data_IF_241653888039
#
_entry.id   IF_241653888039
#
_cell.length_a   1.000
_cell.length_b   1.000
_cell.length_c   1.000
_cell.angle_alpha   90.00
_cell.angle_beta   90.00
_cell.angle_gamma   90.00
#
_symmetry.space_group_name_H-M   'P 1'
#
loop_
_entity.id
_entity.type
_entity.pdbx_description
1 polymer ?
#
# COMPACT_ATOMS: atom_id res chain seq x y z
N UNK A 1 -0.54 32.27 11.04
CA UNK A 1 1.13 32.69 10.75
C UNK A 1 1.27 31.26 10.60
N UNK A 2 1.94 30.93 9.42
CA UNK A 2 3.09 30.24 8.83
C UNK A 2 4.41 30.69 9.05
N UNK A 3 5.39 30.07 10.38
CA UNK A 3 6.30 30.47 10.94
C UNK A 3 7.60 29.87 9.42
N UNK A 4 7.81 30.84 9.43
CA UNK A 4 9.38 30.92 9.17
C UNK A 4 10.06 29.73 7.79
N UNK A 5 10.09 30.01 6.56
CA UNK A 5 11.27 30.00 5.55
C UNK A 5 12.39 28.92 6.26
N UNK A 6 12.43 27.76 6.89
CA UNK A 6 13.64 26.04 6.67
C UNK A 6 13.65 25.73 5.32
N UNK A 7 14.10 26.11 4.08
CA UNK A 7 14.10 25.74 2.88
C UNK A 7 15.13 24.48 3.55
N UNK A 8 14.24 23.25 4.17
CA UNK A 8 15.02 21.88 3.90
C UNK A 8 15.58 21.33 2.63
N UNK A 9 16.92 21.31 1.96
CA UNK A 9 17.17 20.70 0.65
C UNK A 9 17.71 19.36 1.38
N UNK A 10 16.91 18.18 1.36
CA UNK A 10 17.64 17.36 1.23
C UNK A 10 17.79 16.07 0.11
N UNK A 11 19.34 15.66 -0.20
CA UNK A 11 19.51 14.47 -1.38
C UNK A 11 19.80 13.43 -0.55
N UNK A 12 19.55 12.80 -0.99
CA UNK A 12 19.11 10.91 -0.31
C UNK A 12 19.85 10.34 -1.77
N UNK A 13 20.65 9.58 -1.79
CA UNK A 13 21.11 8.46 -2.21
C UNK A 13 20.44 7.39 -1.82
N UNK A 14 19.83 6.30 -2.72
CA UNK A 14 19.31 5.21 -2.45
C UNK A 14 19.87 4.14 -3.71
N UNK A 15 20.78 2.93 -3.17
CA UNK A 15 21.03 1.89 -4.01
C UNK A 15 20.54 0.76 -3.00
N UNK A 16 19.93 0.07 -4.84
CA UNK A 16 19.47 -1.20 -4.03
C UNK A 16 19.77 -2.50 -5.14
N UNK A 17 20.40 -3.44 -4.36
CA UNK A 17 21.15 -4.87 -5.68
C UNK A 17 19.96 -6.15 -5.65
N UNK A 18 19.65 -6.41 -6.61
CA UNK A 18 18.24 -7.30 -6.73
C UNK A 18 19.21 -8.77 -7.05
N UNK A 19 19.01 -10.03 -6.28
CA UNK A 19 19.48 -11.09 -6.31
C UNK A 19 18.42 -12.02 -7.02
N UNK A 20 18.73 -12.43 -7.88
CA UNK A 20 17.13 -13.19 -8.10
C UNK A 20 18.23 -14.62 -8.68
N UNK A 21 17.31 -15.97 -8.22
CA UNK A 21 17.63 -17.09 -8.79
C UNK A 21 16.77 -18.23 -9.04
N UNK A 22 16.77 -19.12 -9.67
CA UNK A 22 15.81 -20.38 -9.82
C UNK A 22 16.29 -21.14 -8.66
N UNK A 23 15.25 -22.07 -8.37
CA UNK A 23 15.58 -22.70 -7.42
C UNK A 23 15.04 -24.20 -7.95
N UNK A 24 13.91 -24.38 -8.73
CA UNK A 24 13.72 -25.29 -9.46
C UNK A 24 13.08 -24.85 -10.73
N UNK A 25 12.76 -25.41 -11.38
CA UNK A 25 11.37 -25.14 -12.59
C UNK A 25 10.41 -24.52 -12.24
N UNK A 26 9.76 -24.40 -10.94
CA UNK A 26 8.59 -24.35 -10.55
C UNK A 26 8.79 -22.93 -9.42
N UNK A 27 10.13 -22.77 -9.17
CA UNK A 27 10.16 -21.94 -7.90
C UNK A 27 11.43 -20.91 -8.65
N UNK A 28 11.46 -19.81 -7.99
CA UNK A 28 12.40 -18.51 -7.96
C UNK A 28 12.66 -18.26 -6.85
N UNK A 29 13.51 -17.44 -6.20
CA UNK A 29 14.18 -16.69 -4.95
C UNK A 29 14.86 -15.38 -5.82
N UNK A 30 13.54 -14.30 -4.91
CA UNK A 30 13.86 -12.95 -5.24
C UNK A 30 14.51 -12.21 -3.64
N UNK A 31 15.54 -11.52 -3.29
CA UNK A 31 16.34 -10.90 -2.69
C UNK A 31 16.49 -9.44 -2.74
N UNK A 32 16.48 -8.43 -2.31
CA UNK A 32 17.40 -6.91 -2.08
C UNK A 32 17.80 -6.80 -1.24
N UNK A 33 18.82 -6.06 -1.41
CA UNK A 33 19.60 -5.26 -0.74
C UNK A 33 19.48 -3.55 -0.95
N UNK A 34 19.42 -3.34 0.18
CA UNK A 34 18.95 -1.69 0.33
C UNK A 34 19.85 -1.04 1.22
N UNK A 35 20.32 0.37 0.93
CA UNK A 35 21.00 1.17 1.44
C UNK A 35 20.61 2.63 0.43
N UNK A 36 20.44 3.10 1.75
CA UNK A 36 19.96 4.77 1.95
C UNK A 36 21.08 5.63 2.74
N UNK A 37 21.19 6.80 2.23
CA UNK A 37 22.45 7.82 2.45
C UNK A 37 21.89 8.97 1.86
N UNK A 38 21.67 9.84 2.89
CA UNK A 38 21.77 11.14 2.90
C UNK A 38 22.88 12.46 2.69
N UNK A 39 23.09 12.63 1.39
CA UNK A 39 24.65 13.21 1.12
C UNK A 39 24.12 14.57 1.58
N UNK A 40 23.25 15.58 1.69
CA UNK A 40 22.81 16.85 2.30
C UNK A 40 21.18 16.85 2.72
N UNK A 41 21.59 17.75 4.07
CA UNK A 41 20.27 17.64 4.79
C UNK A 41 20.18 16.96 6.42
N UNK A 42 19.21 17.28 7.00
CA UNK A 42 19.08 17.85 8.56
C UNK A 42 19.38 16.70 8.85
N UNK A 43 20.64 16.12 9.80
CA UNK A 43 20.72 14.85 10.60
C UNK A 43 19.55 15.05 12.06
N UNK A 44 18.95 16.06 12.52
CA UNK A 44 18.61 16.60 13.12
C UNK A 44 17.03 16.16 13.60
N UNK A 45 16.33 15.53 12.40
CA UNK A 45 15.08 14.94 12.34
C UNK A 45 15.28 13.37 12.43
N UNK A 46 16.45 12.43 12.99
CA UNK A 46 16.66 11.35 12.64
C UNK A 46 16.33 10.06 11.85
N UNK A 47 16.44 11.00 10.77
CA UNK A 47 16.90 10.29 9.49
C UNK A 47 18.09 10.09 9.72
N UNK A 48 18.49 8.98 10.57
CA UNK A 48 19.98 8.34 10.13
C UNK A 48 20.06 7.97 8.89
N UNK A 49 21.17 8.36 8.20
CA UNK A 49 21.51 7.70 6.95
C UNK A 49 21.75 6.35 7.30
N UNK A 50 21.42 5.03 6.91
CA UNK A 50 21.69 4.05 7.56
C UNK A 50 22.92 3.39 6.77
N UNK A 51 24.02 3.71 7.56
CA UNK A 51 25.00 3.31 6.82
C UNK A 51 24.88 1.57 6.81
N UNK A 52 23.96 0.66 7.12
CA UNK A 52 24.05 -0.46 6.78
C UNK A 52 23.70 -0.73 5.46
N UNK A 53 23.62 -2.31 5.39
CA UNK A 53 23.16 -3.10 3.93
C UNK A 53 22.37 -3.43 5.07
N UNK A 54 20.71 -3.14 4.26
CA UNK A 54 20.05 -3.94 4.71
C UNK A 54 19.33 -4.86 4.06
N UNK A 55 18.85 -6.11 4.45
CA UNK A 55 18.14 -7.22 3.67
C UNK A 55 16.68 -7.33 2.97
N UNK A 56 16.31 -6.33 2.56
CA UNK A 56 14.77 -5.86 2.96
C UNK A 56 13.46 -6.53 1.56
N UNK A 57 14.12 -7.25 1.23
CA UNK A 57 12.93 -8.64 0.43
C UNK A 57 13.98 -9.52 0.28
N UNK A 58 12.93 -10.68 1.49
CA UNK A 58 13.52 -12.58 0.74
C UNK A 58 12.53 -13.20 0.62
N UNK A 59 12.02 -13.50 -0.48
CA UNK A 59 11.02 -13.81 -0.77
C UNK A 59 11.43 -15.15 -1.73
N UNK A 60 10.27 -16.65 -1.74
CA UNK A 60 10.44 -17.66 -2.86
C UNK A 60 8.81 -17.34 -3.44
N UNK A 61 9.22 -17.40 -4.67
CA UNK A 61 7.68 -16.79 -5.76
C UNK A 61 7.54 -18.57 -6.75
N UNK A 62 6.05 -19.06 -6.80
CA UNK A 62 6.11 -20.16 -7.46
C UNK A 62 4.64 -20.46 -7.31
N UNK A 63 4.34 -21.83 -7.97
CA UNK A 63 3.51 -22.18 -8.11
C UNK A 63 2.61 -24.10 -7.62
N UNK A 64 1.34 -23.94 -6.89
CA UNK A 64 1.44 -25.27 -5.95
C UNK A 64 0.06 -25.43 -6.61
N UNK A 65 -0.16 -26.32 -7.44
CA UNK A 65 -1.67 -26.95 -8.21
C UNK A 65 -2.35 -25.95 -8.59
N UNK A 66 -1.67 -24.78 -9.71
CA UNK A 66 -2.02 -24.03 -10.32
C UNK A 66 -2.30 -22.47 -9.34
N UNK A 67 -1.81 -22.51 -8.14
CA UNK A 67 -2.12 -21.17 -7.46
C UNK A 67 -0.78 -21.11 -7.41
N UNK A 68 -0.67 -19.27 -7.45
CA UNK A 68 0.53 -18.61 -7.30
C UNK A 68 0.77 -18.48 -6.11
N UNK A 69 1.85 -18.66 -5.71
CA UNK A 69 2.52 -18.08 -4.22
C UNK A 69 4.05 -17.35 -4.13
N UNK A 70 3.79 -15.97 -3.46
CA UNK A 70 4.77 -15.31 -3.25
C UNK A 70 4.72 -16.08 -1.16
N UNK A 71 6.03 -15.79 -1.12
CA UNK A 71 6.36 -16.13 0.48
C UNK A 71 7.78 -15.95 1.11
N UNK A 72 7.63 -14.99 2.13
CA UNK A 72 8.81 -14.56 2.75
C UNK A 72 8.58 -12.72 3.04
N UNK A 73 9.46 -12.19 2.85
CA UNK A 73 9.76 -10.92 3.66
C UNK A 73 9.56 -10.04 1.83
N UNK A 74 8.68 -9.45 1.81
CA UNK A 74 8.15 -8.37 0.79
C UNK A 74 7.29 -7.48 1.07
N UNK A 75 7.58 -6.34 -0.28
CA UNK A 75 6.07 -5.10 -0.14
C UNK A 75 4.54 -5.60 -0.23
N UNK A 76 3.79 -5.72 0.69
CA UNK A 76 2.47 -5.53 0.58
C UNK A 76 1.84 -4.40 -0.05
N UNK A 77 1.05 -5.11 -1.30
CA UNK A 77 1.10 -3.14 -1.74
C UNK A 77 -0.12 -4.29 -2.49
N UNK A 78 -1.71 -3.10 -2.04
CA UNK A 78 -2.63 -3.89 -2.66
C UNK A 78 -3.47 -2.96 -2.75
N UNK A 79 -4.42 -2.21 -3.89
CA UNK A 79 -5.15 -0.86 -3.85
C UNK A 79 -4.85 -0.23 -3.63
N UNK A 80 -5.47 0.73 -2.79
CA UNK A 80 -5.32 2.12 -2.14
C UNK A 80 -5.56 1.79 -0.64
N UNK A 81 -5.38 0.83 0.00
CA UNK A 81 -6.01 0.12 1.49
C UNK A 81 -4.53 0.04 2.39
N UNK A 82 -3.30 -1.10 1.58
CA UNK A 82 -2.17 -1.20 2.16
C UNK A 82 -1.21 -1.34 1.24
N UNK A 83 -0.40 -0.34 1.82
CA UNK A 83 1.05 -0.52 1.11
C UNK A 83 2.12 -0.22 2.56
N UNK A 84 3.17 -1.54 2.42
CA UNK A 84 3.44 -2.27 3.48
C UNK A 84 4.34 -3.26 3.05
N UNK A 85 5.54 -2.97 4.15
CA UNK A 85 6.72 -4.19 3.97
C UNK A 85 6.22 -4.79 5.38
N UNK A 86 6.39 -6.27 4.86
CA UNK A 86 5.89 -7.29 5.76
C UNK A 86 6.57 -8.75 5.83
N UNK A 87 6.43 -9.90 6.50
CA UNK A 87 6.58 -11.14 6.55
C UNK A 87 5.19 -11.81 6.25
N UNK A 88 5.16 -12.63 5.27
CA UNK A 88 4.11 -13.61 4.71
C UNK A 88 4.06 -14.24 3.67
N UNK A 89 2.75 -14.18 3.34
CA UNK A 89 2.33 -15.21 1.94
C UNK A 89 1.32 -14.44 1.07
N UNK A 90 1.56 -14.60 0.18
CA UNK A 90 0.35 -13.79 -0.74
C UNK A 90 -0.08 -15.16 -1.74
N UNK A 91 -0.96 -15.03 -2.17
CA UNK A 91 -2.00 -16.76 -2.90
C UNK A 91 -2.71 -15.56 -3.51
N UNK A 92 -2.66 -16.37 -4.74
CA UNK A 92 -3.27 -15.60 -6.23
C UNK A 92 -4.04 -17.16 -7.29
N UNK A 93 -5.14 -17.33 -7.62
CA UNK A 93 -5.86 -18.18 -8.37
C UNK A 93 -6.62 -17.59 -9.41
N UNK A 94 -6.64 -18.14 -10.78
CA UNK A 94 -7.77 -17.72 -11.84
C UNK A 94 -6.89 -16.69 -12.53
N UNK A 95 -7.56 -16.87 -13.60
CA UNK A 95 -7.37 -15.13 -15.14
C UNK A 95 -8.34 -14.45 -15.05
N UNK A 96 -9.57 -15.02 -16.10
CA UNK A 96 -10.94 -14.06 -15.90
C UNK A 96 -11.63 -13.80 -14.54
N UNK A 97 -11.69 -14.89 -13.70
CA UNK A 97 -12.11 -13.86 -12.23
C UNK A 97 -10.97 -14.65 -11.33
N UNK A 98 -10.07 -13.62 -11.11
CA UNK A 98 -9.00 -13.72 -9.73
C UNK A 98 -9.16 -13.88 -8.63
N UNK A 99 -9.06 -14.60 -7.69
CA UNK A 99 -8.72 -14.61 -6.31
C UNK A 99 -7.61 -14.80 -5.42
N UNK A 100 -7.42 -13.39 -4.57
CA UNK A 100 -6.33 -13.24 -3.87
C UNK A 100 -6.53 -14.20 -2.74
N UNK A 101 -5.55 -14.21 -1.81
CA UNK A 101 -5.73 -14.23 -0.27
C UNK A 101 -4.27 -13.54 0.11
N UNK A 102 -3.96 -12.89 1.49
CA UNK A 102 -2.36 -12.89 1.68
C UNK A 102 -2.63 -12.64 3.53
N UNK A 103 -1.71 -13.26 3.95
CA UNK A 103 -1.23 -13.29 5.58
C UNK A 103 -0.08 -13.17 5.53
N UNK A 104 0.12 -12.08 6.69
CA UNK A 104 1.24 -11.03 6.82
C UNK A 104 1.28 -10.19 7.94
N UNK A 105 2.42 -9.95 8.66
CA UNK A 105 2.69 -9.55 9.39
C UNK A 105 3.54 -8.70 9.42
N UNK A 106 4.11 -7.40 9.69
CA UNK A 106 4.24 -5.38 9.15
C UNK A 106 6.37 -5.88 10.29
N UNK A 107 7.04 -5.62 9.30
CA UNK A 107 8.72 -5.83 9.57
C UNK A 107 8.51 -4.57 11.10
N UNK A 108 9.73 -4.54 11.52
CA UNK A 108 9.87 -3.82 12.79
C UNK A 108 9.92 -2.56 12.37
N UNK A 109 10.11 -1.79 11.43
CA UNK A 109 10.27 -0.53 11.23
C UNK A 109 8.97 0.05 11.31
N UNK A 110 7.96 -0.84 11.85
CA UNK A 110 6.78 -0.20 11.65
C UNK A 110 5.89 -0.70 13.24
N UNK A 111 6.26 -0.16 14.05
CA UNK A 111 5.99 -0.55 15.74
C UNK A 111 5.12 -1.17 15.59
N UNK A 112 3.56 -0.53 15.28
CA UNK A 112 2.15 -1.24 15.17
C UNK A 112 1.80 -2.32 14.63
N UNK A 113 2.67 -3.30 13.82
CA UNK A 113 2.38 -3.65 12.91
C UNK A 113 3.29 -5.28 13.17
N UNK A 114 4.06 -5.02 14.09
CA UNK A 114 5.16 -6.11 14.47
C UNK A 114 4.94 -7.17 14.91
N UNK A 115 3.72 -7.45 15.40
CA UNK A 115 3.57 -8.64 16.37
C UNK A 115 2.34 -8.93 15.41
N UNK A 116 1.31 -7.95 15.07
CA UNK A 116 0.15 -8.29 14.41
C UNK A 116 -0.16 -8.96 13.56
N UNK A 117 -1.35 -9.00 12.92
CA UNK A 117 -1.74 -10.21 11.31
C UNK A 117 -2.36 -9.21 10.79
N UNK A 118 -1.92 -9.10 9.30
CA UNK A 118 -3.14 -8.35 8.57
C UNK A 118 -3.10 -9.67 7.43
N UNK A 119 -4.38 -9.96 7.19
CA UNK A 119 -5.50 -10.38 6.11
C UNK A 119 -6.26 -9.66 5.23
N UNK A 120 -5.85 -10.19 4.24
CA UNK A 120 -5.97 -9.77 2.98
C UNK A 120 -7.08 -10.67 1.85
N UNK A 121 -8.56 -10.34 1.50
CA UNK A 121 -8.67 -11.34 0.75
C UNK A 121 -9.35 -10.50 -0.17
N UNK A 122 -9.67 -11.05 -1.81
CA UNK A 122 -9.97 -10.49 -3.10
C UNK A 122 -10.82 -11.21 -4.11
N UNK A 123 -11.55 -10.29 -5.05
CA UNK A 123 -11.69 -11.16 -6.05
C UNK A 123 -11.58 -9.82 -7.31
N UNK A 124 -11.44 -10.28 -8.33
CA UNK A 124 -10.98 -8.95 -9.34
C UNK A 124 -11.93 -9.87 -10.76
N UNK A 125 -12.50 -9.55 -11.39
CA UNK A 125 -12.55 -9.31 -12.65
C UNK A 125 -13.27 -8.46 -13.88
N UNK A 126 -13.25 -8.58 -14.81
CA UNK A 126 -13.72 -7.62 -16.04
C UNK A 126 -14.69 -8.01 -16.39
N UNK A 127 -15.70 -6.92 -16.32
CA UNK A 127 -17.34 -6.93 -17.44
C UNK A 127 -17.41 -6.27 -18.54
N UNK A 128 -16.52 -6.80 -19.93
CA UNK A 128 -16.44 -6.00 -20.62
C UNK A 128 -15.45 -5.24 -20.72
N UNK A 129 -15.27 -3.85 -20.81
CA UNK A 129 -14.63 -2.79 -20.60
C UNK A 129 -14.32 -2.12 -19.55
N UNK A 130 -15.01 -2.86 -18.31
CA UNK A 130 -15.05 -2.14 -16.93
C UNK A 130 -14.19 -3.61 -16.06
N UNK A 131 -13.23 -3.23 -15.44
CA UNK A 131 -12.42 -3.50 -14.48
C UNK A 131 -13.50 -3.67 -12.92
N UNK A 132 -13.89 -4.80 -12.20
CA UNK A 132 -14.23 -4.73 -10.96
C UNK A 132 -13.75 -5.24 -9.85
N UNK A 133 -13.63 -4.86 -8.54
CA UNK A 133 -13.26 -5.55 -7.76
C UNK A 133 -13.69 -5.96 -6.26
N UNK A 134 -14.20 -6.61 -5.33
CA UNK A 134 -14.30 -6.55 -4.20
C UNK A 134 -13.11 -7.11 -3.48
N UNK A 135 -12.47 -6.20 -2.56
CA UNK A 135 -11.34 -6.70 -1.40
C UNK A 135 -11.88 -6.27 0.20
N UNK A 136 -11.83 -7.23 0.87
CA UNK A 136 -11.68 -7.60 2.48
C UNK A 136 -10.28 -7.66 3.21
N UNK A 137 -10.28 -6.24 3.78
CA UNK A 137 -9.06 -6.43 4.62
C UNK A 137 -9.50 -5.92 6.31
N UNK A 138 -8.19 -7.08 6.95
CA UNK A 138 -8.67 -6.85 8.59
C UNK A 138 -7.38 -6.80 8.88
N UNK A 139 -6.70 -6.13 10.10
CA UNK A 139 -5.60 -5.73 10.86
C UNK A 139 -5.72 -6.13 12.06
N UNK A 140 -5.40 -7.21 12.75
CA UNK A 140 -5.68 -7.40 14.43
C UNK A 140 -4.39 -6.59 14.99
N UNK A 141 -4.48 -5.50 14.98
CA UNK A 141 -3.59 -4.42 15.80
C UNK A 141 -4.33 -3.68 16.74
N UNK A 142 -3.70 -2.76 17.75
CA UNK A 142 -4.36 -1.98 18.59
C UNK A 142 -5.69 -1.12 18.33
N UNK A 143 -6.05 -1.50 17.14
CA UNK A 143 -7.61 -0.70 17.09
C UNK A 143 -8.02 -1.38 16.20
N UNK A 144 -8.14 -2.91 15.99
CA UNK A 144 -8.63 -3.62 15.26
C UNK A 144 -9.34 -3.06 14.34
N UNK A 145 -8.95 -3.18 12.97
CA UNK A 145 -9.45 -2.63 11.84
C UNK A 145 -9.98 -3.67 10.31
N UNK A 146 -11.04 -3.62 10.18
CA UNK A 146 -11.73 -4.64 9.29
C UNK A 146 -12.08 -3.18 7.72
N UNK A 147 -12.04 -3.71 6.33
CA UNK A 147 -12.08 -2.77 5.39
C UNK A 147 -12.87 -3.68 4.26
N UNK A 148 -13.98 -3.26 3.34
CA UNK A 148 -14.27 -4.04 2.74
C UNK A 148 -14.41 -2.55 1.58
N UNK A 149 -13.78 -3.10 0.71
CA UNK A 149 -13.69 -1.80 -0.69
C UNK A 149 -14.09 -2.74 -1.91
N UNK A 150 -14.92 -1.82 -2.69
CA UNK A 150 -15.44 -1.86 -4.20
C UNK A 150 -14.94 -1.17 -4.99
N UNK A 151 -14.22 -1.85 -5.97
CA UNK A 151 -13.34 -1.04 -7.02
C UNK A 151 -13.97 -1.08 -8.35
N UNK A 152 -14.37 0.29 -9.31
CA UNK A 152 -14.95 -0.13 -10.63
C UNK A 152 -13.76 0.60 -11.37
N UNK A 153 -13.33 0.07 -12.35
CA UNK A 153 -12.30 0.98 -13.32
C UNK A 153 -12.59 0.77 -14.61
N UNK A 154 -12.62 1.56 -15.71
CA UNK A 154 -12.77 1.81 -17.27
C UNK A 154 -12.30 2.48 -18.24
N UNK A 155 -12.03 2.53 -19.61
CA UNK A 155 -11.55 3.26 -20.24
C UNK A 155 -13.09 3.91 -20.65
N UNK A 156 -13.62 5.21 -20.33
CA UNK A 156 -14.53 5.66 -21.09
C UNK A 156 -14.87 6.63 -22.33
N UNK A 157 -12.90 6.96 -22.32
CA UNK A 157 -12.69 7.34 -24.09
C UNK A 157 -11.16 6.72 -24.26
N UNK A 158 -11.14 7.06 -25.66
CA UNK A 158 -9.30 6.17 -25.87
C UNK A 158 -8.54 6.97 -24.83
N UNK A 159 -7.58 6.57 -24.37
CA UNK A 159 -6.94 6.73 -23.56
C UNK A 159 -7.39 7.52 -21.88
N UNK A 160 -8.84 7.35 -21.93
CA UNK A 160 -8.99 8.19 -20.53
C UNK A 160 -9.99 7.04 -20.18
N UNK A 161 -9.33 6.95 -18.83
CA UNK A 161 -10.01 5.62 -17.83
C UNK A 161 -10.49 6.62 -16.70
N UNK A 162 -11.78 6.34 -15.97
CA UNK A 162 -11.86 6.63 -15.00
C UNK A 162 -11.90 5.42 -14.22
N UNK A 163 -11.83 5.78 -12.43
CA UNK A 163 -12.25 4.61 -11.60
C UNK A 163 -13.30 5.41 -10.40
N UNK A 164 -13.49 4.59 -9.57
CA UNK A 164 -14.27 4.72 -8.48
C UNK A 164 -14.09 3.72 -7.74
N UNK A 165 -14.00 4.28 -6.45
CA UNK A 165 -13.73 2.91 -5.07
C UNK A 165 -14.77 3.87 -3.89
N UNK A 166 -15.21 2.89 -3.49
CA UNK A 166 -16.35 2.93 -2.10
C UNK A 166 -15.31 1.87 -1.38
N UNK A 167 -15.44 2.59 -0.10
CA UNK A 167 -14.85 1.66 1.00
C UNK A 167 -15.28 1.69 2.38
N UNK A 168 -15.88 0.57 2.93
CA UNK A 168 -16.44 0.93 4.51
C UNK A 168 -15.35 0.26 5.43
N UNK A 169 -15.18 0.82 6.60
CA UNK A 169 -14.22 0.39 7.17
C UNK A 169 -14.85 0.50 8.87
N UNK A 170 -14.18 -0.33 9.89
CA UNK A 170 -14.60 -0.40 11.44
C UNK A 170 -13.36 -0.40 12.28
N UNK A 171 -13.77 -0.25 12.92
CA UNK A 171 -12.68 0.58 14.22
C UNK A 171 -13.09 0.00 15.58
N UNK A 172 -12.33 -0.32 16.14
CA UNK A 172 -12.76 -0.64 17.62
C UNK A 172 -12.96 0.92 18.37
N UNK A 173 -13.66 0.29 19.80
CA UNK A 173 -14.02 1.69 20.55
C UNK A 173 -12.66 2.17 21.32
N UNK A 174 -11.43 2.03 21.00
CA UNK A 174 -10.36 2.32 21.28
C UNK A 174 -10.10 3.45 20.63
N UNK A 175 -10.37 3.31 19.12
CA UNK A 175 -10.29 4.66 18.42
C UNK A 175 -11.35 5.68 18.39
N UNK A 176 -12.40 5.07 18.87
CA UNK A 176 -13.39 6.64 19.35
C UNK A 176 -13.16 7.41 20.26
N UNK A 177 -12.61 6.28 21.68
CA UNK A 177 -12.01 6.92 22.40
C UNK A 177 -11.36 8.09 22.73
N UNK A 178 -10.08 7.75 21.64
CA UNK A 178 -8.91 8.95 20.96
C UNK A 178 -9.40 9.81 20.57
N UNK A 179 -10.55 9.62 19.38
CA UNK A 179 -10.97 10.54 18.70
C UNK A 179 -11.36 11.39 19.21
N UNK A 180 -12.12 10.72 20.33
CA UNK A 180 -13.30 11.81 20.76
C UNK A 180 -14.79 12.00 20.90
N UNK A 181 -15.36 11.34 19.69
CA UNK A 181 -16.19 11.17 18.74
C UNK A 181 -16.27 10.13 18.02
N UNK A 182 -17.57 9.65 17.55
CA UNK A 182 -17.76 8.61 16.37
C UNK A 182 -16.89 8.72 14.95
N UNK A 183 -16.44 7.47 14.73
CA UNK A 183 -15.37 7.70 13.71
C UNK A 183 -16.35 7.13 12.19
N UNK A 184 -16.22 8.12 11.65
CA UNK A 184 -17.21 7.54 10.15
C UNK A 184 -16.57 6.15 9.56
N UNK A 185 -17.57 5.71 8.86
CA UNK A 185 -16.95 4.23 8.42
C UNK A 185 -16.92 4.57 6.86
N UNK A 186 -17.34 5.01 6.23
CA UNK A 186 -17.72 4.89 4.50
C UNK A 186 -16.92 6.17 4.17
N UNK A 187 -16.53 5.48 2.80
CA UNK A 187 -15.20 6.62 2.58
C UNK A 187 -15.38 6.47 1.02
N UNK A 188 -14.96 6.99 0.28
CA UNK A 188 -15.17 6.69 -1.42
C UNK A 188 -13.58 7.99 -1.86
N UNK A 189 -13.83 7.52 -3.33
CA UNK A 189 -12.56 7.86 -4.17
C UNK A 189 -12.73 7.85 -5.98
N UNK A 190 -12.89 9.02 -6.69
CA UNK A 190 -13.08 8.87 -8.08
C UNK A 190 -11.77 9.36 -8.26
N UNK A 191 -11.07 8.76 -9.97
CA UNK A 191 -9.82 9.08 -10.19
C UNK A 191 -10.12 9.00 -11.77
N UNK A 192 -9.07 10.07 -12.11
CA UNK A 192 -9.26 10.46 -14.01
C UNK A 192 -8.26 10.29 -14.11
N UNK A 193 -7.76 9.07 -15.11
CA UNK A 193 -6.82 9.32 -15.48
C UNK A 193 -6.21 9.57 -17.24
N UNK A 194 -5.75 10.04 -17.80
CA UNK A 194 -5.21 10.35 -19.41
C UNK A 194 -3.82 9.92 -19.86
N UNK A 195 -3.98 9.23 -21.08
CA UNK A 195 -2.48 8.33 -21.26
C UNK A 195 -1.89 7.29 -20.22
N UNK A 196 -0.84 7.84 -20.32
CA UNK A 196 0.41 7.03 -19.26
C UNK A 196 1.99 7.16 -20.24
N UNK A 197 2.52 7.66 -18.91
CA UNK A 197 3.82 7.50 -19.59
C UNK A 197 4.86 6.21 -19.27
N UNK A 198 5.50 5.45 -20.13
CA UNK A 198 6.35 3.82 -19.97
C UNK A 198 7.50 4.58 -20.31
N UNK A 199 8.32 3.75 -19.24
CA UNK A 199 9.49 3.91 -19.56
C UNK A 199 10.58 2.96 -20.70
N UNK A 200 9.63 2.62 -21.71
CA UNK A 200 10.26 2.10 -22.92
C UNK A 200 10.32 3.34 -23.94
N UNK A 201 8.98 3.72 -24.01
CA UNK A 201 8.83 5.17 -24.96
C UNK A 201 8.86 6.56 -24.64
N UNK A 202 10.36 6.77 -25.03
CA UNK A 202 10.89 8.54 -24.84
C UNK A 202 9.47 9.15 -25.42
N UNK A 203 9.10 10.41 -24.73
CA UNK A 203 8.05 10.81 -24.69
C UNK A 203 6.35 10.88 -24.62
N UNK A 204 6.52 9.19 -23.90
CA UNK A 204 5.61 9.36 -23.77
C UNK A 204 4.84 10.02 -22.31
N UNK A 205 3.87 10.24 -22.16
CA UNK A 205 3.38 11.25 -21.17
C UNK A 205 1.70 10.50 -20.47
N UNK A 206 1.82 11.52 -19.26
CA UNK A 206 0.12 11.28 -18.39
C UNK A 206 0.08 12.08 -17.84
N UNK A 207 -1.69 12.08 -17.38
CA UNK A 207 -2.03 12.95 -16.05
C UNK A 207 -2.79 12.15 -15.95
N UNK A 208 -3.17 12.31 -13.78
CA UNK A 208 -4.27 12.13 -13.34
C UNK A 208 -4.21 13.15 -12.00
N UNK A 209 -5.76 12.89 -12.15
CA UNK A 209 -6.42 13.17 -10.97
C UNK A 209 -7.33 12.46 -9.98
N UNK A 210 -7.01 12.38 -8.56
CA UNK A 210 -7.73 12.17 -8.04
C UNK A 210 -8.72 12.62 -6.89
N UNK A 211 -9.89 12.29 -6.45
CA UNK A 211 -10.66 13.24 -5.33
C UNK A 211 -11.10 12.05 -4.48
N UNK A 212 -10.96 12.27 -3.06
CA UNK A 212 -11.54 11.55 -2.25
C UNK A 212 -11.63 12.12 -1.17
N UNK A 213 -12.90 11.21 -0.25
CA UNK A 213 -13.03 12.01 1.08
C UNK A 213 -12.88 10.18 1.81
N UNK A 214 -11.95 10.02 2.95
CA UNK A 214 -11.51 8.54 3.25
C UNK A 214 -11.36 8.75 4.57
N UNK A 215 -12.19 8.54 5.39
CA UNK A 215 -12.27 8.58 6.81
C UNK A 215 -11.13 7.70 7.26
N UNK A 216 -10.45 8.09 8.74
CA UNK A 216 -10.00 7.21 9.43
C UNK A 216 -9.60 5.55 9.37
N UNK A 217 -11.53 5.34 9.40
CA UNK A 217 -11.42 3.90 9.60
C UNK A 217 -11.07 2.88 8.20
N UNK A 218 -11.29 4.14 7.16
CA UNK A 218 -11.24 3.34 5.29
C UNK A 218 -9.54 3.35 5.18
N UNK A 219 -8.39 3.73 5.92
CA UNK A 219 -7.06 2.84 6.18
C UNK A 219 -6.70 2.29 6.88
N UNK A 220 -6.26 1.11 6.11
CA UNK A 220 -5.03 -0.16 7.41
C UNK A 220 -4.22 0.48 7.15
N UNK A 221 -3.68 0.78 8.71
CA UNK A 221 -2.71 1.51 9.72
C UNK A 221 -1.80 0.39 10.23
N UNK A 222 -0.41 0.68 10.10
CA UNK A 222 -0.04 1.57 9.33
C UNK A 222 0.07 0.70 7.78
N UNK A 223 -0.34 2.60 7.16
CA UNK A 223 0.11 2.28 5.43
C UNK A 223 0.90 3.39 5.09
N UNK A 224 2.15 3.43 4.27
CA UNK A 224 2.95 4.26 3.48
C UNK A 224 1.86 4.92 2.24
N UNK A 225 0.51 4.29 2.40
CA UNK A 225 -0.47 5.79 1.50
C UNK A 225 -0.66 7.02 2.20
N UNK A 226 -0.25 7.89 0.78
CA UNK A 226 -0.42 9.30 1.50
C UNK A 226 0.26 10.27 2.14
N UNK A 227 1.04 9.69 2.92
CA UNK A 227 2.32 10.22 3.94
C UNK A 227 1.42 10.63 5.80
N UNK A 228 0.43 9.47 5.20
CA UNK A 228 -0.06 9.46 6.92
C UNK A 228 0.50 8.65 7.58
N UNK A 229 1.30 7.72 6.91
CA UNK A 229 2.26 6.47 7.70
C UNK A 229 3.06 6.96 8.93
N UNK A 230 3.59 8.36 9.14
CA UNK A 230 3.88 8.76 10.42
C UNK A 230 2.85 8.98 11.79
N UNK A 231 1.92 9.40 11.51
CA UNK A 231 0.80 10.28 12.20
C UNK A 231 -0.29 9.23 12.60
N UNK A 232 -0.55 8.14 12.64
CA UNK A 232 -1.78 7.44 13.06
C UNK A 232 -2.70 7.91 13.72
N UNK A 233 -2.01 8.44 15.34
CA UNK A 233 -2.94 9.30 15.71
C UNK A 233 -3.19 11.24 15.48
N UNK A 234 -2.54 11.26 14.50
CA UNK A 234 -2.86 12.71 13.66
C UNK A 234 -3.81 12.49 12.97
N UNK A 235 -4.52 11.44 12.41
CA UNK A 235 -5.41 10.66 11.73
C UNK A 235 -7.24 10.90 12.25
N UNK A 236 -6.76 10.53 14.22
CA UNK A 236 -7.98 10.58 14.74
C UNK A 236 -8.24 11.73 15.10
N UNK A 237 -7.65 12.87 15.27
CA UNK A 237 -8.26 14.72 15.27
C UNK A 237 -8.65 15.16 14.12
N UNK A 238 -8.72 14.05 13.42
CA UNK A 238 -8.89 14.45 11.52
C UNK A 238 -10.01 14.02 11.21
N UNK A 239 -11.28 13.45 11.63
CA UNK A 239 -12.56 12.29 10.74
C UNK A 239 -12.13 11.57 9.68
N UNK A 240 -11.54 12.79 8.82
CA UNK A 240 -11.57 12.40 7.05
C UNK A 240 -10.07 13.20 6.67
N UNK A 241 -10.08 12.78 5.69
CA UNK A 241 -8.99 13.23 4.99
C UNK A 241 -9.51 13.61 3.03
N UNK A 242 -9.67 15.02 2.99
CA UNK A 242 -10.09 15.51 1.61
C UNK A 242 -9.25 15.55 0.98
N UNK A 243 -9.20 15.50 -0.49
CA UNK A 243 -8.25 16.05 -1.39
C UNK A 243 -8.74 15.25 -2.64
#
# INVERSE_FOLDING_TARGET
EVSGDKKDNNMRLRSRLFVNGTINDDWTYTGRFHNEQYVTGNDDKGAKGEDDLDFNWAFVSGRVGGVKMDAGRMDFTYADVVDVRGDGVKLAYGDDVKVTGWVFKGNSDIEMLSDDRVYVAGVETSFGAVDTAVRYYRADTEFDNEIVEVALAGEIAKDLTLRGTWFNGTTDDKAETLAGTDVDTNGWLVGLSYGGAKASEPGSWGVYANYSDRPFATYLLPTNLSGYADAPYALLNKPSVDG
#
